data_IF_315552426486
#
_entry.id   IF_315552426486
#
_cell.length_a   1.000
_cell.length_b   1.000
_cell.length_c   1.000
_cell.angle_alpha   90.00
_cell.angle_beta   90.00
_cell.angle_gamma   90.00
#
_symmetry.space_group_name_H-M   'P 1'
#
loop_
_entity.id
_entity.type
_entity.pdbx_description
1 polymer ?
#
# COMPACT_ATOMS: atom_id res chain seq x y z
N UNK A 1 -7.61 13.02 22.81
CA UNK A 1 -7.61 11.88 23.31
C UNK A 1 -5.84 11.34 23.77
N UNK A 2 -5.46 11.54 25.49
CA UNK A 2 -4.49 11.59 25.91
C UNK A 2 -3.62 10.60 25.02
N UNK A 3 -4.08 9.02 24.81
CA UNK A 3 -3.11 8.11 23.56
C UNK A 3 -3.15 8.32 22.45
N UNK A 4 -3.95 9.14 22.06
CA UNK A 4 -3.61 9.61 20.59
C UNK A 4 -1.82 10.53 20.31
N UNK A 5 -2.00 11.43 21.46
CA UNK A 5 -1.18 12.30 21.67
C UNK A 5 0.24 11.32 22.13
N UNK A 6 -0.05 10.55 23.32
CA UNK A 6 1.32 9.24 23.04
C UNK A 6 1.95 8.67 22.09
N UNK A 7 0.86 8.48 21.12
CA UNK A 7 1.03 7.79 19.82
C UNK A 7 1.75 8.61 18.66
N UNK A 8 1.47 9.82 18.48
CA UNK A 8 2.30 10.72 18.18
C UNK A 8 3.44 11.01 18.20
N UNK A 9 3.64 10.80 19.65
CA UNK A 9 5.14 11.67 20.13
C UNK A 9 6.10 10.58 19.52
N UNK A 10 5.59 9.16 20.29
CA UNK A 10 6.57 7.80 20.06
C UNK A 10 6.51 7.69 18.51
N UNK A 11 5.75 7.64 17.63
CA UNK A 11 6.17 7.67 16.29
C UNK A 11 6.93 9.07 15.99
N UNK A 12 7.20 9.96 16.42
CA UNK A 12 7.99 11.45 15.61
C UNK A 12 9.12 10.17 16.00
N UNK A 13 9.39 10.10 17.57
CA UNK A 13 10.44 9.55 17.97
C UNK A 13 11.29 8.20 17.51
N UNK A 14 10.48 7.22 16.82
CA UNK A 14 10.91 6.46 16.19
C UNK A 14 11.28 6.85 14.73
N UNK A 15 10.32 7.50 13.68
CA UNK A 15 10.32 8.08 12.57
C UNK A 15 11.99 8.51 12.40
N UNK A 16 12.13 9.46 13.85
CA UNK A 16 13.36 10.44 13.51
C UNK A 16 14.64 9.45 13.88
N UNK A 17 14.71 8.25 14.58
CA UNK A 17 15.36 7.49 14.50
C UNK A 17 16.14 6.30 13.32
N UNK A 18 15.14 6.50 12.28
CA UNK A 18 14.76 5.29 11.26
C UNK A 18 15.26 6.51 10.26
N UNK A 19 14.69 8.09 10.14
CA UNK A 19 15.68 9.30 9.24
C UNK A 19 16.79 8.87 9.42
N UNK A 20 17.56 9.14 10.81
CA UNK A 20 19.05 9.42 11.08
C UNK A 20 19.85 8.07 10.35
N UNK A 21 18.74 6.72 10.13
CA UNK A 21 19.86 5.72 9.59
C UNK A 21 19.35 5.16 8.37
N UNK A 22 19.15 6.32 7.74
CA UNK A 22 18.25 6.01 5.85
C UNK A 22 17.10 5.34 6.02
N UNK A 23 16.30 4.66 7.02
CA UNK A 23 15.21 4.17 6.85
C UNK A 23 13.80 4.72 7.11
N UNK A 24 12.90 4.03 6.56
CA UNK A 24 11.83 4.48 6.72
C UNK A 24 10.65 3.85 7.76
N UNK A 25 9.93 3.86 8.60
CA UNK A 25 9.22 2.92 9.19
C UNK A 25 7.27 3.21 8.36
N UNK A 26 7.05 2.25 7.85
CA UNK A 26 5.29 2.37 6.55
C UNK A 26 4.62 1.86 8.01
N UNK A 27 3.58 2.96 7.99
CA UNK A 27 2.55 2.99 9.22
C UNK A 27 1.34 2.59 8.69
N UNK A 28 -0.08 1.34 8.59
CA UNK A 28 -1.15 1.27 8.38
C UNK A 28 -1.59 1.60 9.47
N UNK A 29 -3.09 2.20 8.49
CA UNK A 29 -4.32 3.25 9.35
C UNK A 29 -5.18 2.92 8.58
N UNK A 30 -6.56 2.78 9.23
CA UNK A 30 -8.10 3.11 8.46
C UNK A 30 -8.47 4.48 7.88
N UNK A 31 -7.30 5.53 7.94
CA UNK A 31 -7.70 6.69 7.82
C UNK A 31 -7.38 6.68 5.84
N UNK A 32 -8.29 7.67 5.40
CA UNK A 32 -8.53 8.23 4.08
C UNK A 32 -7.70 9.21 3.89
N UNK A 33 -6.90 9.29 2.34
CA UNK A 33 -5.89 10.44 2.39
C UNK A 33 -5.50 11.40 3.03
N UNK A 34 -7.21 12.36 3.55
CA UNK A 34 -7.01 13.55 3.65
C UNK A 34 -6.68 13.21 5.41
N UNK A 35 -7.33 12.16 5.89
CA UNK A 35 -6.60 11.77 7.56
C UNK A 35 -4.87 11.47 7.07
N UNK A 36 -4.41 10.39 6.45
CA UNK A 36 -3.03 9.80 6.53
C UNK A 36 -2.04 11.19 6.46
N UNK A 37 -2.50 12.24 5.75
CA UNK A 37 -1.59 13.58 5.39
C UNK A 37 -1.57 14.29 6.86
N UNK A 38 -2.73 14.41 7.31
CA UNK A 38 -2.78 15.23 8.44
C UNK A 38 -1.92 14.34 9.73
N UNK A 39 -2.24 13.15 9.89
CA UNK A 39 -0.96 12.67 10.88
C UNK A 39 0.05 12.54 10.29
N UNK A 40 0.05 12.30 9.46
CA UNK A 40 1.83 12.40 9.10
C UNK A 40 2.42 14.09 9.41
N UNK A 41 1.68 14.41 9.10
CA UNK A 41 1.76 16.12 9.85
C UNK A 41 1.87 16.80 10.95
N UNK A 42 1.00 15.94 11.62
CA UNK A 42 1.12 15.83 12.94
C UNK A 42 2.30 14.95 13.70
N UNK A 43 2.73 13.90 13.36
CA UNK A 43 3.79 13.26 13.29
C UNK A 43 4.79 13.97 13.48
N UNK A 44 4.93 14.78 12.07
CA UNK A 44 6.63 15.36 11.52
C UNK A 44 7.45 14.94 11.38
N UNK A 45 7.64 14.01 10.94
CA UNK A 45 9.02 13.05 11.11
C UNK A 45 8.71 12.51 9.44
N UNK A 46 9.73 12.23 8.50
CA UNK A 46 10.17 11.91 7.24
C UNK A 46 10.55 10.61 7.06
N UNK A 47 11.10 10.22 8.77
CA UNK A 47 10.85 8.41 8.42
C UNK A 47 9.82 7.49 8.54
N UNK A 48 8.37 8.80 8.81
CA UNK A 48 7.37 7.68 9.20
C UNK A 48 6.27 8.11 7.55
N UNK A 49 6.08 6.74 7.10
CA UNK A 49 5.83 7.27 5.80
C UNK A 49 4.04 6.06 5.80
N UNK A 50 3.28 6.29 4.81
CA UNK A 50 2.28 5.47 5.04
C UNK A 50 2.48 4.25 4.30
N UNK A 51 2.19 2.97 4.79
CA UNK A 51 1.87 1.21 4.04
C UNK A 51 0.62 1.47 3.78
N UNK A 52 0.17 1.84 2.08
CA UNK A 52 -0.82 1.97 1.85
C UNK A 52 -1.91 0.67 1.62
N UNK A 53 -2.43 0.19 1.73
CA UNK A 53 -3.46 -1.17 1.94
C UNK A 53 -4.33 -0.70 0.85
N UNK A 54 -4.77 -1.40 -0.32
CA UNK A 54 -5.84 -2.10 -1.53
C UNK A 54 -7.04 -2.28 -0.69
N UNK A 55 -7.12 -3.25 -0.06
CA UNK A 55 -7.80 -3.84 1.07
C UNK A 55 -8.68 -2.74 1.49
N UNK A 56 -8.17 -2.27 2.59
CA UNK A 56 -8.51 -1.01 3.23
C UNK A 56 -9.70 0.43 2.37
N UNK A 57 -9.04 0.29 1.29
CA UNK A 57 -9.44 1.23 0.14
C UNK A 57 -10.79 0.48 -0.18
N UNK A 58 -10.89 -0.94 -0.48
CA UNK A 58 -12.05 -1.91 -1.04
C UNK A 58 -13.26 -1.77 0.31
N UNK A 59 -12.40 -2.22 1.45
CA UNK A 59 -13.64 -2.09 2.80
C UNK A 59 -14.44 -1.07 2.93
N UNK A 60 -13.28 0.09 2.35
CA UNK A 60 -14.17 1.52 2.92
C UNK A 60 -14.95 2.11 1.70
N UNK A 61 -14.89 1.46 0.77
CA UNK A 61 -15.54 1.59 -0.57
C UNK A 61 -14.62 3.53 -1.19
N UNK A 62 -13.97 3.14 -0.83
CA UNK A 62 -12.95 4.36 -1.68
C UNK A 62 -12.27 3.93 -2.94
N UNK A 63 -12.69 5.44 -3.48
CA UNK A 63 -11.77 4.84 -5.52
C UNK A 63 -9.86 5.41 -4.98
N UNK A 64 -9.80 3.75 -4.82
CA UNK A 64 -8.13 4.22 -4.98
C UNK A 64 -7.15 4.78 -5.58
N UNK A 65 -7.44 5.34 -7.39
CA UNK A 65 -7.13 5.96 -7.96
C UNK A 65 -6.95 7.43 -7.50
N UNK A 66 -8.05 7.74 -6.68
CA UNK A 66 -8.44 9.38 -6.16
C UNK A 66 -7.66 9.47 -4.50
N UNK A 67 -7.70 8.32 -3.89
CA UNK A 67 -6.76 8.53 -3.04
C UNK A 67 -5.77 8.34 -2.68
N UNK A 68 -4.73 7.20 -3.73
CA UNK A 68 -3.72 7.71 -4.14
C UNK A 68 -3.00 8.94 -4.24
N UNK A 69 -3.60 9.66 -5.51
CA UNK A 69 -3.57 11.16 -5.87
C UNK A 69 -3.61 11.92 -4.84
N UNK A 70 -4.55 12.06 -3.84
CA UNK A 70 -4.58 12.47 -3.13
C UNK A 70 -3.86 12.65 -1.57
N UNK A 71 -3.23 11.55 -1.33
CA UNK A 71 -2.40 11.01 -0.14
C UNK A 71 -0.87 11.43 -0.75
N UNK A 72 -0.84 11.11 -1.92
CA UNK A 72 0.73 11.68 -3.05
C UNK A 72 2.24 10.82 -3.10
N UNK A 73 3.31 10.52 -3.70
CA UNK A 73 4.02 9.69 -3.64
C UNK A 73 4.52 9.39 -2.84
N UNK A 74 5.72 10.18 -2.58
CA UNK A 74 6.29 10.98 -1.12
C UNK A 74 6.08 10.79 0.27
N UNK A 75 4.62 10.65 0.37
CA UNK A 75 3.84 9.81 1.82
C UNK A 75 3.75 8.58 1.63
N UNK A 76 3.88 7.64 0.72
CA UNK A 76 3.85 6.28 0.31
C UNK A 76 4.93 5.54 0.31
N UNK A 77 4.86 4.36 1.03
CA UNK A 77 6.41 4.10 1.08
C UNK A 77 6.31 2.59 0.61
N UNK A 78 5.38 1.25 0.81
CA UNK A 78 5.12 0.49 -0.09
C UNK A 78 3.05 0.70 -0.11
N UNK A 79 3.18 -0.01 -0.75
CA UNK A 79 1.41 -0.91 -1.45
C UNK A 79 1.34 -2.23 -0.73
N UNK A 80 0.36 -2.21 0.27
CA UNK A 80 -0.14 -3.72 0.37
C UNK A 80 -1.46 -4.06 -0.74
N UNK A 81 -0.66 -4.76 -1.66
CA UNK A 81 -1.62 -4.87 -3.42
C UNK A 81 -1.82 -5.98 -3.04
N UNK A 82 -2.78 -6.24 -2.22
CA UNK A 82 -3.49 -8.06 -1.79
C UNK A 82 -5.16 -7.02 -0.80
N UNK A 83 -6.34 -8.06 -1.95
CA UNK A 83 -7.55 -8.11 -1.10
C UNK A 83 -7.75 -9.24 0.02
N UNK A 84 -8.79 -8.98 0.47
CA UNK A 84 -9.34 -10.16 1.48
C UNK A 84 -9.11 -11.61 0.59
N UNK A 85 -9.38 -12.70 1.69
CA UNK A 85 -9.31 -14.23 0.65
C UNK A 85 -10.45 -14.33 0.42
N UNK A 86 -10.51 -15.00 -1.15
CA UNK A 86 -12.36 -14.96 -2.04
C UNK A 86 -11.50 -15.48 -3.01
N UNK A 87 -10.20 -14.48 -4.21
CA UNK A 87 -10.40 -15.30 -5.17
C UNK A 87 -8.67 -13.77 -5.61
N UNK A 88 -8.25 -14.69 -6.45
CA UNK A 88 -6.95 -14.15 -6.81
C UNK A 88 -6.90 -12.84 -7.54
N UNK A 89 -6.00 -11.80 -7.48
CA UNK A 89 -5.98 -10.33 -7.16
C UNK A 89 -6.32 -10.54 -9.01
N UNK A 90 -5.97 -11.30 -9.66
CA UNK A 90 -6.38 -11.45 -11.10
C UNK A 90 -7.98 -11.55 -11.58
N UNK A 91 -8.98 -12.01 -10.74
CA UNK A 91 -10.42 -12.17 -10.78
C UNK A 91 -10.77 -11.28 -9.92
N UNK A 92 -10.04 -11.16 -8.88
CA UNK A 92 -11.00 -9.86 -7.96
C UNK A 92 -11.52 -8.51 -8.70
N UNK A 93 -12.57 -8.29 -8.66
CA UNK A 93 -13.53 -7.09 -9.57
C UNK A 93 -13.23 -5.86 -8.61
N UNK A 94 -13.50 -6.08 -7.29
CA UNK A 94 -13.43 -4.49 -6.26
C UNK A 94 -12.16 -3.84 -6.29
N UNK A 95 -9.97 -4.73 -7.11
CA UNK A 95 -9.53 -3.77 -7.03
C UNK A 95 -9.20 -3.30 -8.87
N UNK A 96 -9.45 -2.70 -9.63
CA UNK A 96 -8.47 -2.71 -11.38
C UNK A 96 -7.21 -2.40 -11.01
N UNK A 97 -6.38 -3.28 -11.12
CA UNK A 97 -5.00 -3.25 -11.16
C UNK A 97 -4.66 -2.48 -11.59
N UNK A 98 -4.98 -2.53 -12.99
CA UNK A 98 -4.38 -1.83 -14.01
C UNK A 98 -4.70 -0.01 -14.02
N UNK A 99 -5.35 0.34 -13.51
CA UNK A 99 -5.79 1.96 -13.17
C UNK A 99 -5.02 1.83 -11.75
N UNK A 100 -4.76 1.13 -10.86
CA UNK A 100 -3.85 1.44 -10.09
C UNK A 100 -2.18 1.47 -10.36
N UNK A 101 -2.10 1.02 -11.44
CA UNK A 101 -0.40 0.63 -11.96
C UNK A 101 -0.44 2.01 -12.81
N UNK A 102 -1.55 2.91 -13.55
CA UNK A 102 -1.39 3.95 -14.36
C UNK A 102 -1.85 4.77 -13.31
N UNK A 103 -2.16 5.03 -12.32
CA UNK A 103 -2.08 6.23 -11.42
C UNK A 103 -1.10 5.95 -11.00
N UNK A 104 -0.09 5.08 -9.79
CA UNK A 104 1.10 5.51 -9.96
C UNK A 104 2.26 5.50 -10.54
N UNK A 105 1.80 5.16 -11.72
CA UNK A 105 3.22 5.66 -12.79
C UNK A 105 2.78 7.35 -13.02
N UNK A 106 1.54 8.02 -13.18
CA UNK A 106 1.45 9.44 -13.44
C UNK A 106 2.09 10.05 -12.12
N UNK A 107 1.41 9.51 -10.91
CA UNK A 107 2.55 10.10 -9.85
C UNK A 107 3.98 9.75 -9.44
N UNK A 108 4.48 9.58 -10.57
CA UNK A 108 6.28 9.39 -10.45
C UNK A 108 6.10 8.10 -9.06
N UNK A 109 5.78 7.19 -8.74
CA UNK A 109 5.69 6.90 -7.73
C UNK A 109 6.55 5.09 -7.57
N UNK A 110 7.43 4.73 -6.89
CA UNK A 110 8.59 3.69 -7.54
C UNK A 110 8.59 2.88 -6.12
N UNK A 111 8.29 2.19 -5.28
CA UNK A 111 8.59 1.19 -4.13
C UNK A 111 8.54 -0.57 -4.53
N UNK A 112 7.89 -0.68 -3.30
CA UNK A 112 7.32 -2.16 -2.92
C UNK A 112 6.08 -2.14 -3.31
N UNK A 113 5.71 -3.52 -3.92
CA UNK A 113 4.57 -4.16 -3.39
C UNK A 113 4.35 -5.67 -3.00
N UNK A 114 3.82 -5.80 -1.80
CA UNK A 114 3.33 -6.71 -0.69
C UNK A 114 2.11 -7.15 -1.17
N UNK A 115 2.29 -8.83 -0.91
CA UNK A 115 1.38 -9.92 -0.92
C UNK A 115 1.28 -10.59 0.03
N UNK A 116 0.19 -10.67 0.38
CA UNK A 116 -0.09 -10.96 1.77
C UNK A 116 -1.61 -12.09 1.92
N UNK A 117 -2.45 -11.15 0.58
CA UNK A 117 -3.77 -12.10 0.82
C UNK A 117 -4.37 -12.37 -0.39
N UNK A 118 -5.62 -12.44 -0.56
CA UNK A 118 -6.22 -12.64 -2.12
C UNK A 118 -5.82 -13.78 -2.21
N UNK A 119 -5.99 -15.09 -1.57
CA UNK A 119 -6.00 -16.64 -1.28
C UNK A 119 -7.06 -17.09 -2.29
N UNK A 120 -7.43 -18.03 -2.86
CA UNK A 120 -8.32 -19.18 -3.36
C UNK A 120 -9.27 -19.49 -1.88
N UNK A 121 -10.16 -19.29 -1.93
CA UNK A 121 -10.99 -19.90 -0.51
C UNK A 121 -10.86 -21.15 -0.46
N UNK A 122 -10.80 -21.60 -2.00
CA UNK A 122 -11.42 -23.38 -2.00
C UNK A 122 -9.78 -23.78 -1.86
N UNK A 123 -9.10 -23.24 -1.61
CA UNK A 123 -7.41 -24.13 -1.62
C UNK A 123 -6.37 -23.15 -0.91
N UNK A 124 -7.13 -22.54 0.02
CA UNK A 124 -6.07 -21.34 0.99
C UNK A 124 -4.95 -22.02 1.66
N UNK A 125 -5.08 -23.16 1.69
CA UNK A 125 -3.49 -23.74 2.20
C UNK A 125 -2.62 -24.19 1.20
N UNK A 126 -3.23 -23.83 -0.03
CA UNK A 126 -2.25 -24.01 -1.11
C UNK A 126 -1.02 -22.97 -1.14
N UNK A 127 -0.13 -22.27 -0.54
CA UNK A 127 0.40 -20.90 -0.39
C UNK A 127 1.18 -21.10 -1.13
N UNK A 128 2.23 -21.81 -2.06
CA UNK A 128 2.77 -21.84 -3.43
C UNK A 128 1.92 -21.16 -4.28
N UNK A 129 0.91 -21.87 -4.88
CA UNK A 129 -0.33 -21.64 -5.95
C UNK A 129 -0.82 -20.37 -5.94
N UNK A 130 -1.06 -19.90 -4.40
CA UNK A 130 -1.76 -18.71 -4.01
C UNK A 130 -0.98 -17.47 -4.33
N UNK A 131 0.08 -17.48 -3.51
CA UNK A 131 1.34 -16.09 -3.89
C UNK A 131 1.92 -16.01 -5.06
N UNK A 132 1.98 -17.35 -5.70
CA UNK A 132 2.60 -17.84 -7.41
C UNK A 132 1.47 -17.36 -8.19
N UNK A 133 0.39 -17.26 -8.22
CA UNK A 133 -0.85 -16.69 -8.95
C UNK A 133 -0.85 -15.15 -8.99
N UNK A 134 -0.45 -14.67 -7.86
CA UNK A 134 -0.94 -13.27 -7.39
C UNK A 134 0.17 -12.29 -7.89
N UNK A 135 1.98 -12.70 -7.56
CA UNK A 135 3.06 -12.63 -7.80
C UNK A 135 3.32 -12.51 -9.39
N UNK A 136 2.70 -13.62 -9.86
CA UNK A 136 2.72 -13.73 -11.58
C UNK A 136 1.67 -12.76 -12.21
N UNK A 137 0.56 -12.24 -11.57
CA UNK A 137 -0.50 -10.87 -12.30
C UNK A 137 0.87 -9.89 -12.19
N UNK A 138 1.10 -9.62 -10.66
CA UNK A 138 1.23 -8.12 -10.28
C UNK A 138 2.53 -8.35 -11.70
N UNK A 139 3.40 -8.90 -11.48
CA UNK A 139 4.76 -8.40 -12.79
C UNK A 139 4.30 -8.28 -14.26
N UNK A 140 3.11 -9.05 -14.10
CA UNK A 140 2.57 -9.01 -15.87
C UNK A 140 2.10 -7.14 -15.58
N UNK A 141 1.20 -6.59 -15.07
CA UNK A 141 0.62 -5.77 -14.43
C UNK A 141 1.72 -4.17 -14.66
N UNK A 142 2.34 -4.57 -13.61
CA UNK A 142 3.57 -4.13 -12.99
C UNK A 142 5.47 -4.18 -13.45
N UNK A 143 5.38 -5.14 -14.51
CA UNK A 143 6.59 -5.30 -14.71
C UNK A 143 7.00 -4.62 -15.78
N UNK A 144 9.00 -3.89 -16.20
CA UNK A 144 9.15 -3.45 -17.47
C UNK A 144 8.29 -4.33 -18.39
N UNK A 145 8.04 -3.47 -19.94
CA UNK A 145 7.60 -3.63 -20.91
C UNK A 145 9.33 -4.30 -21.46
N UNK A 146 9.74 -5.35 -21.65
CA UNK A 146 10.79 -5.85 -22.33
C UNK A 146 10.67 -4.87 -23.62
N UNK A 147 11.60 -3.90 -23.36
CA UNK A 147 11.73 -3.08 -25.14
C UNK A 147 12.31 -4.08 -25.60
N UNK A 148 11.48 -4.68 -27.03
CA UNK A 148 12.05 -5.85 -27.46
C UNK A 148 13.20 -4.84 -28.52
N UNK A 149 14.71 -5.18 -28.60
CA UNK A 149 15.56 -5.25 -29.60
C UNK A 149 15.27 -6.03 -30.60
#
# INVERSE_FOLDING_TARGET
LPLRREIVERLHEAGEMAHRRGKVIGIDTPLDAKGNKRLLQEIGSKGIKIFYKLQTAVEHRRDISKDLRKLGASNICAIHASNTDGVWLRHDKAIDMPAVKRTLDKMGWSGWLFVERSRDVNDVRNVKKNYGENVRYLKEIFGKEKTGR
#
